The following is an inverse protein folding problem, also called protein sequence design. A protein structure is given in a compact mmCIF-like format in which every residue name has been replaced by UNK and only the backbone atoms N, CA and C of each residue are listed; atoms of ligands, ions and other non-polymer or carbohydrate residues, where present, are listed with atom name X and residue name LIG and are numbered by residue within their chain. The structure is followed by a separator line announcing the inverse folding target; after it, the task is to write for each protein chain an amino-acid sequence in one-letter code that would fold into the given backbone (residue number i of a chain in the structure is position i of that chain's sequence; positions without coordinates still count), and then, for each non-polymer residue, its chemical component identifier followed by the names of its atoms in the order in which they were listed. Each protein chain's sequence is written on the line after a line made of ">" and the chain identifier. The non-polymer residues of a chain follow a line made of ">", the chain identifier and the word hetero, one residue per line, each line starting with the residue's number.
data_IF_996893276768
#
_entry.id   IF_996893276768
#
_cell.length_a   1.000
_cell.length_b   1.000
_cell.length_c   1.000
_cell.angle_alpha   90.00
_cell.angle_beta   90.00
_cell.angle_gamma   90.00
#
_symmetry.space_group_name_H-M   'P 1'
#
loop_
_entity.id
_entity.type
_entity.pdbx_description
1 polymer ?
#
# COMPACT_ATOMS: atom_id res chain seq x y z
N UNK A 1 34.86 45.41 -24.89
CA UNK A 1 33.56 44.55 -24.77
C UNK A 1 33.00 44.88 -23.61
N UNK A 2 31.62 45.42 -23.35
CA UNK A 2 31.60 46.00 -21.91
C UNK A 2 31.02 45.17 -20.93
N UNK A 3 31.78 45.03 -19.81
CA UNK A 3 31.51 44.25 -18.61
C UNK A 3 30.52 44.80 -17.90
N UNK A 4 29.07 44.23 -18.31
CA UNK A 4 27.48 44.71 -18.04
C UNK A 4 27.66 44.08 -16.26
N UNK A 5 28.23 45.31 -15.41
CA UNK A 5 28.15 44.94 -13.81
C UNK A 5 26.88 45.49 -13.60
N UNK A 6 25.98 44.62 -13.22
CA UNK A 6 24.64 44.56 -12.77
C UNK A 6 24.64 44.73 -10.96
N UNK A 7 23.67 44.93 -10.27
CA UNK A 7 23.86 45.29 -9.01
C UNK A 7 23.04 43.44 -8.28
N UNK A 8 23.82 42.76 -7.40
CA UNK A 8 23.50 42.06 -6.79
C UNK A 8 22.18 42.20 -5.49
N UNK A 9 21.37 41.41 -5.82
CA UNK A 9 20.09 41.31 -5.16
C UNK A 9 20.23 41.10 -3.31
N UNK A 10 21.41 39.96 -3.36
CA UNK A 10 21.95 40.19 -2.10
C UNK A 10 22.67 41.55 -1.50
N UNK A 11 23.75 41.15 -2.15
CA UNK A 11 24.47 42.22 -1.15
C UNK A 11 24.72 43.58 -1.73
N UNK A 12 23.90 43.90 -2.82
CA UNK A 12 23.76 45.13 -3.69
C UNK A 12 24.95 45.79 -4.33
N UNK A 13 26.31 45.63 -4.38
CA UNK A 13 27.27 45.70 -4.98
C UNK A 13 27.16 45.74 -6.21
N UNK A 14 27.62 46.62 -7.07
CA UNK A 14 28.16 46.31 -8.91
C UNK A 14 28.91 45.49 -8.88
N UNK A 15 28.82 44.22 -9.64
CA UNK A 15 29.48 43.07 -9.50
C UNK A 15 28.63 42.34 -11.31
N UNK A 16 29.62 41.15 -11.81
CA UNK A 16 29.34 40.48 -12.71
C UNK A 16 28.22 39.41 -11.83
N UNK A 17 26.47 39.77 -12.26
CA UNK A 17 25.76 38.58 -11.93
C UNK A 17 25.05 37.97 -12.92
N UNK A 18 24.42 36.80 -11.87
CA UNK A 18 23.51 35.52 -13.21
C UNK A 18 22.56 35.80 -12.01
N UNK A 19 21.51 35.35 -13.20
CA UNK A 19 20.44 35.08 -12.90
C UNK A 19 19.61 33.76 -12.40
N UNK A 20 18.74 33.81 -11.29
CA UNK A 20 18.26 32.67 -10.75
C UNK A 20 16.55 32.27 -11.27
N UNK A 21 17.07 31.05 -12.21
CA UNK A 21 15.43 31.04 -13.08
C UNK A 21 13.96 30.79 -12.11
N UNK A 22 14.52 30.58 -10.85
CA UNK A 22 13.09 30.11 -9.55
C UNK A 22 12.90 31.53 -9.22
N UNK A 23 13.55 32.48 -8.91
CA UNK A 23 13.28 33.62 -8.21
C UNK A 23 13.43 35.04 -9.15
N UNK A 24 14.25 34.48 -10.23
CA UNK A 24 13.67 35.72 -11.04
C UNK A 24 15.13 36.53 -10.68
N UNK A 25 15.75 36.55 -9.72
CA UNK A 25 16.59 37.92 -8.92
C UNK A 25 17.81 37.36 -9.36
N UNK A 26 18.88 38.16 -9.64
CA UNK A 26 20.48 38.40 -9.99
C UNK A 26 21.26 38.70 -8.69
N UNK A 27 22.00 37.46 -8.42
CA UNK A 27 22.81 37.11 -7.61
C UNK A 27 24.85 37.37 -8.39
N UNK A 28 25.61 37.80 -6.99
CA UNK A 28 26.84 37.13 -7.61
C UNK A 28 27.35 36.22 -7.73
N UNK A 29 28.35 35.92 -7.99
CA UNK A 29 28.56 33.82 -7.93
C UNK A 29 29.06 33.74 -6.35
N UNK A 30 29.33 34.36 -5.74
CA UNK A 30 29.03 33.99 -4.04
C UNK A 30 27.84 33.80 -3.21
N UNK A 31 27.09 34.71 -3.70
CA UNK A 31 25.89 35.02 -2.92
C UNK A 31 24.26 33.67 -3.55
N UNK A 32 25.02 33.85 -5.23
CA UNK A 32 24.06 32.55 -5.58
C UNK A 32 24.57 31.45 -5.36
N UNK A 33 25.91 31.03 -4.86
CA UNK A 33 25.81 29.61 -4.40
C UNK A 33 25.20 29.60 -2.89
N UNK A 34 25.30 30.88 -2.23
CA UNK A 34 24.58 30.82 -0.92
C UNK A 34 23.09 30.27 -1.06
N UNK A 35 22.79 30.95 -2.26
CA UNK A 35 21.31 30.86 -2.09
C UNK A 35 20.99 29.46 -2.82
N UNK A 36 21.63 29.03 -3.84
CA UNK A 36 21.77 27.48 -4.27
C UNK A 36 22.05 26.57 -2.73
N UNK A 37 22.67 26.89 -1.95
CA UNK A 37 22.48 25.85 -0.49
C UNK A 37 21.23 25.82 0.23
N UNK A 38 20.94 27.19 0.33
CA UNK A 38 19.82 26.95 1.17
C UNK A 38 18.48 26.12 0.31
N UNK A 39 18.30 25.71 -1.19
CA UNK A 39 17.57 25.48 -2.15
C UNK A 39 18.15 23.56 -1.51
N UNK A 40 19.07 23.60 -2.02
CA UNK A 40 19.95 22.12 -1.62
C UNK A 40 19.30 21.60 0.01
N UNK A 41 19.21 21.78 0.33
CA UNK A 41 18.77 22.20 2.33
C UNK A 41 17.53 21.75 2.09
N UNK A 42 16.60 22.89 1.77
CA UNK A 42 15.18 22.65 1.56
C UNK A 42 15.03 21.27 0.61
N UNK A 43 15.58 20.69 -0.16
CA UNK A 43 15.38 19.78 -0.89
C UNK A 43 15.86 18.30 0.12
N UNK A 44 17.29 19.10 0.55
CA UNK A 44 17.19 17.10 1.59
C UNK A 44 15.95 17.13 2.60
N UNK A 45 15.62 18.14 3.22
CA UNK A 45 14.40 18.19 4.13
C UNK A 45 13.33 17.17 3.49
N UNK A 46 13.26 17.85 2.14
CA UNK A 46 11.43 16.85 1.73
C UNK A 46 11.80 15.72 1.40
N UNK A 47 13.39 15.14 1.35
CA UNK A 47 13.97 13.62 0.66
C UNK A 47 13.87 13.19 2.40
N UNK A 48 14.66 13.71 3.22
CA UNK A 48 13.98 13.23 4.72
C UNK A 48 12.65 13.16 5.55
N UNK A 49 11.68 13.87 4.69
CA UNK A 49 10.55 13.78 4.88
C UNK A 49 9.49 12.82 4.38
N UNK A 50 10.02 12.58 3.34
CA UNK A 50 10.02 11.54 2.34
C UNK A 50 10.08 10.26 2.84
N UNK A 51 11.21 10.43 3.46
CA UNK A 51 11.61 8.67 3.85
C UNK A 51 11.19 8.83 5.24
N UNK A 52 10.97 9.65 6.26
CA UNK A 52 9.92 9.34 7.47
C UNK A 52 8.66 8.82 7.12
N UNK A 53 8.22 9.42 6.09
CA UNK A 53 6.53 8.85 6.03
C UNK A 53 6.79 7.76 5.14
N UNK A 54 7.74 7.55 4.25
CA UNK A 54 7.69 5.62 3.88
C UNK A 54 8.23 4.81 4.82
N UNK A 55 8.82 5.32 6.08
CA UNK A 55 8.98 4.42 7.14
C UNK A 55 7.71 4.51 7.97
N UNK A 56 6.91 5.21 7.94
CA UNK A 56 5.98 5.57 8.71
C UNK A 56 4.78 4.87 8.00
N UNK A 57 4.72 4.83 6.60
CA UNK A 57 4.08 3.72 5.73
C UNK A 57 4.00 2.28 5.76
N UNK A 58 5.42 1.92 6.07
CA UNK A 58 6.24 0.67 6.67
C UNK A 58 5.60 0.22 7.83
N UNK A 59 5.81 0.83 9.03
CA UNK A 59 5.73 0.84 10.10
C UNK A 59 4.24 0.55 10.64
N UNK A 60 3.12 1.33 9.85
CA UNK A 60 2.21 1.04 9.77
C UNK A 60 1.45 -0.03 9.60
N UNK A 61 1.85 -0.50 8.02
CA UNK A 61 1.67 -1.86 7.56
C UNK A 61 2.26 -3.02 8.17
N UNK A 62 3.31 -3.06 8.96
CA UNK A 62 3.50 -3.64 10.06
C UNK A 62 2.94 -3.89 11.28
N UNK A 63 2.01 -2.63 11.65
CA UNK A 63 1.17 -2.82 12.71
C UNK A 63 -0.62 -2.75 12.70
N UNK A 64 -0.85 -3.02 11.30
CA UNK A 64 -2.08 -3.38 11.18
C UNK A 64 -2.28 -5.20 11.13
N UNK A 65 -3.35 -5.62 11.95
CA UNK A 65 -3.88 -7.13 11.89
C UNK A 65 -3.45 -8.32 10.91
N UNK A 66 -2.93 -7.46 9.20
CA UNK A 66 -2.87 -8.74 8.47
C UNK A 66 -1.46 -9.21 8.75
N UNK A 67 -0.06 -9.01 9.19
CA UNK A 67 0.75 -10.16 9.67
C UNK A 67 0.26 -10.86 10.64
N UNK A 68 -0.98 -10.90 11.18
CA UNK A 68 -1.81 -12.45 11.93
C UNK A 68 -1.98 -13.05 11.19
N UNK A 69 -2.63 -12.52 9.78
CA UNK A 69 -3.34 -13.61 8.83
C UNK A 69 -2.02 -14.02 8.12
N UNK A 70 -0.95 -13.42 7.90
CA UNK A 70 -0.40 -14.13 6.98
C UNK A 70 0.40 -15.05 8.09
N UNK A 71 -0.01 -14.79 9.37
CA UNK A 71 1.25 -15.73 10.31
C UNK A 71 0.27 -16.93 10.24
N UNK A 72 -1.28 -17.06 10.36
CA UNK A 72 -1.89 -17.58 10.26
C UNK A 72 -1.87 -18.83 9.43
N UNK A 73 -1.87 -18.13 7.91
CA UNK A 73 -1.89 -18.95 6.68
C UNK A 73 -0.58 -19.83 7.01
N UNK A 74 0.50 -19.11 6.76
CA UNK A 74 1.94 -19.59 7.15
C UNK A 74 1.60 -21.08 8.19
N UNK A 75 0.97 -20.66 9.09
CA UNK A 75 1.02 -21.98 10.41
C UNK A 75 -0.01 -23.03 9.91
N UNK A 76 -1.03 -22.63 8.93
CA UNK A 76 -2.14 -24.05 8.57
C UNK A 76 -1.20 -24.47 7.43
N UNK A 77 -0.53 -24.22 7.06
CA UNK A 77 0.45 -24.61 5.68
C UNK A 77 1.47 -25.27 6.52
N UNK A 78 1.80 -25.36 7.29
CA UNK A 78 3.00 -26.00 8.38
C UNK A 78 2.19 -27.19 8.75
N UNK A 79 1.11 -27.27 9.35
CA UNK A 79 0.02 -28.38 10.47
C UNK A 79 -0.06 -28.85 9.40
N UNK A 80 -0.71 -28.47 7.97
CA UNK A 80 -1.16 -29.82 6.69
C UNK A 80 -0.44 -30.07 6.30
N UNK A 81 0.85 -29.58 6.29
CA UNK A 81 2.77 -30.57 5.40
C UNK A 81 3.02 -31.63 6.38
N UNK A 82 2.79 -31.45 7.62
CA UNK A 82 2.79 -31.88 8.74
C UNK A 82 2.13 -33.78 8.65
N UNK A 83 0.94 -33.30 8.92
CA UNK A 83 -0.22 -33.98 8.83
C UNK A 83 0.30 -34.78 7.76
N UNK A 84 0.57 -34.68 6.63
CA UNK A 84 0.38 -34.76 5.80
C UNK A 84 1.47 -36.38 5.59
N UNK A 85 2.83 -35.63 5.96
CA UNK A 85 4.13 -36.54 6.44
C UNK A 85 3.90 -37.70 6.76
N UNK A 86 3.57 -36.99 8.21
CA UNK A 86 3.06 -38.15 9.09
C UNK A 86 2.19 -39.22 8.76
N UNK A 87 0.68 -39.26 8.07
CA UNK A 87 0.19 -40.07 7.56
C UNK A 87 1.02 -40.80 6.42
N UNK A 88 1.26 -40.34 5.57
CA UNK A 88 2.44 -41.09 4.97
C UNK A 88 3.53 -42.08 5.38
N UNK A 89 4.24 -41.38 6.84
CA UNK A 89 5.32 -42.43 7.63
C UNK A 89 4.24 -43.24 7.96
N UNK A 90 3.00 -43.30 8.94
CA UNK A 90 2.17 -44.41 9.36
C UNK A 90 1.99 -45.74 8.20
N UNK A 91 1.52 -45.06 7.01
CA UNK A 91 1.50 -46.13 5.74
C UNK A 91 2.86 -46.31 4.97
N UNK A 92 4.00 -46.33 5.71
CA UNK A 92 4.83 -46.93 5.19
C UNK A 92 5.58 -47.58 6.48
N UNK A 93 5.34 -47.95 7.37
CA UNK A 93 5.70 -48.49 8.56
C UNK A 93 4.00 -49.60 8.56
N UNK A 94 2.91 -49.63 8.07
CA UNK A 94 2.21 -50.75 8.06
C UNK A 94 2.69 -51.71 6.93
N UNK A 95 3.27 -51.14 5.69
CA UNK A 95 3.74 -51.82 4.85
C UNK A 95 4.82 -52.26 5.42
N UNK A 96 6.13 -51.76 5.92
CA UNK A 96 7.14 -52.33 6.25
C UNK A 96 6.54 -54.16 7.42
N UNK A 97 5.61 -53.39 8.10
CA UNK A 97 5.52 -54.24 9.67
C UNK A 97 4.61 -55.45 8.94
N UNK A 98 3.75 -55.81 7.98
CA UNK A 98 3.12 -56.77 7.14
C UNK A 98 4.18 -57.13 6.54
N UNK A 99 5.20 -56.45 5.71
CA UNK A 99 5.89 -57.45 4.69
C UNK A 99 7.15 -58.35 6.07
N UNK A 100 7.63 -57.72 6.91
CA UNK A 100 8.67 -58.19 7.76
C UNK A 100 7.34 -59.44 8.63
N UNK A 101 6.31 -59.30 8.86
CA UNK A 101 5.71 -60.68 9.44
C UNK A 101 5.26 -61.53 8.44
N UNK A 102 5.13 -61.32 8.07
CA UNK A 102 4.58 -62.29 6.56
C UNK A 102 5.64 -63.11 6.38
N UNK A 103 7.03 -62.49 5.58
CA UNK A 103 7.85 -63.22 5.36
C UNK A 103 8.72 -63.71 6.52
N UNK A 104 8.96 -62.94 7.58
CA UNK A 104 9.66 -63.48 8.87
C UNK A 104 9.22 -64.89 9.34
N UNK A 105 7.83 -64.89 9.22
CA UNK A 105 7.23 -66.26 9.69
C UNK A 105 7.34 -67.57 8.52
N UNK A 106 7.81 -67.72 7.40
CA UNK A 106 8.29 -68.14 6.63
C UNK A 106 9.69 -68.80 6.51
N UNK A 107 10.55 -67.51 6.60
CA UNK A 107 11.93 -67.86 7.35
C UNK A 107 12.21 -68.36 8.63
N UNK A 108 11.18 -68.22 9.67
CA UNK A 108 11.04 -69.25 10.55
C UNK A 108 10.99 -70.41 10.24
N UNK A 109 10.04 -70.77 9.93
CA UNK A 109 9.63 -72.13 9.17
C UNK A 109 10.79 -73.03 8.54
N UNK A 110 10.48 -71.92 7.64
CA UNK A 110 12.38 -72.77 7.19
C UNK A 110 13.74 -73.10 7.96
N UNK A 111 13.95 -72.37 8.55
CA UNK A 111 15.27 -72.54 9.57
C UNK A 111 14.75 -73.65 10.33
N UNK A 112 13.79 -73.46 11.17
CA UNK A 112 12.76 -74.99 11.90
C UNK A 112 13.40 -76.09 11.03
N UNK A 113 12.73 -76.04 9.63
CA UNK A 113 13.30 -77.42 8.95
C UNK A 113 14.69 -77.60 8.57
N UNK A 114 15.53 -76.69 8.57
CA UNK A 114 16.74 -76.79 8.61
C UNK A 114 17.47 -77.56 9.73
N UNK A 115 17.15 -77.20 10.65
CA UNK A 115 17.30 -77.20 12.36
C UNK A 115 16.94 -79.14 12.55
N UNK A 116 16.01 -79.48 12.15
CA UNK A 116 15.55 -80.86 11.76
C UNK A 116 16.25 -81.90 11.32
N UNK A 117 16.26 -81.55 9.99
CA UNK A 117 17.11 -81.77 9.32
C UNK A 117 18.80 -81.96 9.39
N UNK A 118 19.21 -81.36 10.24
CA UNK A 118 20.46 -81.58 11.02
C UNK A 118 20.90 -81.98 12.02
N UNK A 119 19.51 -81.89 12.70
CA UNK A 119 19.41 -83.24 14.08
C UNK A 119 19.21 -84.31 13.89
N UNK A 120 18.51 -84.60 12.43
CA UNK A 120 18.25 -86.52 12.55
C UNK A 120 19.45 -86.82 11.51
N UNK A 121 20.58 -85.84 11.55
CA UNK A 121 21.64 -86.32 10.72
C UNK A 121 21.42 -87.18 8.83
N UNK A 122 20.05 -86.70 8.57
CA UNK A 122 19.17 -87.36 7.16
C UNK A 122 19.40 -86.57 5.98
N UNK A 123 20.14 -85.78 6.22
CA UNK A 123 21.05 -85.00 5.15
C UNK A 123 21.44 -85.83 3.85
N UNK A 124 20.33 -85.83 2.75
CA UNK A 124 20.74 -86.02 1.50
C UNK A 124 20.68 -85.09 0.39
N UNK A 125 21.04 -85.63 -1.29
CA UNK A 125 21.00 -84.27 -2.08
C UNK A 125 19.06 -84.00 -2.24
N UNK A 126 18.17 -84.98 -2.00
CA UNK A 126 16.68 -84.61 -2.06
C UNK A 126 16.31 -83.58 -1.08
N UNK A 127 16.58 -84.11 -0.08
CA UNK A 127 17.16 -82.90 0.95
C UNK A 127 17.25 -81.55 1.00
N UNK A 128 18.53 -81.50 0.62
CA UNK A 128 19.37 -80.40 0.24
C UNK A 128 18.90 -79.43 -0.78
N UNK A 129 18.52 -80.19 -2.39
CA UNK A 129 17.24 -79.95 -3.20
C UNK A 129 16.09 -79.01 -2.74
N UNK A 130 15.12 -79.51 -2.15
CA UNK A 130 14.39 -79.10 -1.53
C UNK A 130 14.28 -77.81 -0.61
N UNK A 131 15.91 -77.92 -0.04
CA UNK A 131 15.84 -76.95 1.14
C UNK A 131 15.81 -75.28 -0.06
N UNK A 132 16.81 -75.62 -1.13
CA UNK A 132 16.91 -74.99 -2.07
C UNK A 132 15.91 -74.38 -2.66
N UNK A 133 14.84 -75.19 -2.93
CA UNK A 133 13.75 -74.97 -3.87
C UNK A 133 12.41 -74.26 -3.22
N UNK A 134 12.89 -74.12 -1.60
CA UNK A 134 12.07 -73.54 -0.45
C UNK A 134 12.31 -72.15 -0.58
N UNK A 135 13.89 -72.10 -0.13
CA UNK A 135 14.79 -71.02 -0.32
C UNK A 135 14.13 -69.84 -1.23
N UNK A 136 14.45 -70.19 -2.92
CA UNK A 136 14.14 -69.54 -3.38
C UNK A 136 12.75 -69.34 -4.20
N UNK A 137 11.81 -69.72 -3.49
CA UNK A 137 10.46 -69.62 -3.45
C UNK A 137 10.29 -68.31 -2.68
N UNK A 138 10.95 -68.38 -1.49
CA UNK A 138 10.59 -67.16 -0.59
C UNK A 138 11.28 -66.31 -0.81
N UNK A 139 12.13 -65.97 -1.36
CA UNK A 139 12.95 -65.12 -1.75
C UNK A 139 12.07 -64.96 -3.25
N UNK A 140 11.73 -65.78 -4.31
CA UNK A 140 10.97 -64.92 -4.88
C UNK A 140 9.72 -64.37 -4.73
N UNK A 141 9.02 -65.04 -4.14
CA UNK A 141 7.69 -64.00 -2.86
C UNK A 141 7.94 -62.75 -2.77
N UNK A 142 9.41 -62.68 -2.01
CA UNK A 142 10.15 -61.26 -1.54
C UNK A 142 10.36 -60.35 -2.78
N UNK A 143 10.98 -60.22 -3.80
CA UNK A 143 10.99 -60.10 -4.80
C UNK A 143 9.77 -59.78 -5.63
N UNK A 144 8.53 -60.29 -5.76
CA UNK A 144 7.57 -60.13 -6.56
C UNK A 144 6.13 -59.31 -5.36
N UNK A 145 6.47 -59.45 -3.89
CA UNK A 145 5.35 -58.94 -3.49
C UNK A 145 5.21 -57.34 -3.53
N UNK A 146 4.42 -56.37 -4.45
CA UNK A 146 3.72 -55.62 -4.64
C UNK A 146 2.34 -56.12 -3.51
N UNK A 147 2.36 -56.29 -2.18
CA UNK A 147 1.55 -56.77 -1.49
C UNK A 147 0.79 -55.34 -0.89
N UNK A 148 0.94 -54.02 -1.46
CA UNK A 148 0.42 -52.92 -1.07
C UNK A 148 -0.20 -52.36 -1.97
N UNK A 149 -1.62 -52.04 -2.16
CA UNK A 149 -2.22 -51.16 -2.91
C UNK A 149 -2.97 -50.16 -2.50
N UNK A 150 -2.69 -48.82 -3.06
CA UNK A 150 -2.94 -47.50 -2.57
C UNK A 150 -4.34 -47.52 -3.29
N UNK A 151 -4.84 -46.95 -2.14
CA UNK A 151 -6.45 -46.59 -2.10
C UNK A 151 -6.42 -45.13 -2.15
N UNK A 152 -7.82 -44.77 -2.59
CA UNK A 152 -7.82 -43.20 -2.36
C UNK A 152 -8.99 -43.43 -2.06
N UNK A 153 -9.49 -42.59 -0.76
CA UNK A 153 -10.68 -41.80 0.08
C UNK A 153 -11.02 -40.84 -0.30
N UNK A 154 -12.18 -41.04 -0.81
CA UNK A 154 -13.04 -39.47 -1.25
C UNK A 154 -12.93 -38.70 0.02
N UNK A 155 -13.06 -38.09 1.14
CA UNK A 155 -13.25 -37.42 1.98
C UNK A 155 -11.52 -36.55 2.18
N UNK A 156 -11.28 -35.27 2.16
CA UNK A 156 -10.60 -34.23 2.09
C UNK A 156 -10.07 -34.53 3.51
N UNK A 157 -8.40 -34.70 3.12
CA UNK A 157 -7.68 -35.09 4.54
C UNK A 157 -7.64 -34.09 5.41
N UNK A 158 -7.35 -33.05 4.75
CA UNK A 158 -6.94 -31.49 5.08
C UNK A 158 -8.02 -30.18 4.97
N UNK A 159 -8.61 -29.73 5.94
CA UNK A 159 -9.47 -28.46 5.41
C UNK A 159 -9.18 -27.38 5.14
N UNK A 160 -9.64 -27.50 3.80
CA UNK A 160 -9.51 -26.38 3.36
C UNK A 160 -9.49 -24.81 3.73
N UNK A 161 -8.60 -23.86 4.06
CA UNK A 161 -8.71 -22.43 4.19
C UNK A 161 -9.32 -21.80 2.98
N UNK A 162 -10.24 -20.52 3.36
CA UNK A 162 -10.77 -19.60 2.43
C UNK A 162 -10.55 -18.45 2.95
N UNK A 163 -9.67 -17.36 1.99
CA UNK A 163 -9.40 -16.40 2.15
C UNK A 163 -10.96 -15.44 2.08
N UNK A 164 -11.60 -14.60 2.79
CA UNK A 164 -12.61 -14.19 3.40
C UNK A 164 -12.17 -12.73 2.97
N UNK A 165 -12.23 -12.31 1.92
CA UNK A 165 -12.15 -10.44 1.78
C UNK A 165 -12.86 -9.97 2.06
N UNK A 166 -13.19 -9.20 3.81
CA UNK A 166 -13.68 -8.53 3.86
C UNK A 166 -14.10 -6.96 2.96
N UNK A 167 -14.79 -6.80 2.03
CA UNK A 167 -14.78 -5.70 1.55
C UNK A 167 -14.54 -4.84 1.95
N UNK A 168 -13.30 -4.33 0.76
CA UNK A 168 -12.07 -3.21 0.63
C UNK A 168 -12.93 -2.25 1.97
N UNK A 169 -12.09 -1.47 2.96
CA UNK A 169 -12.70 -0.98 4.00
C UNK A 169 -13.28 0.31 2.86
N UNK A 170 -15.06 0.22 2.97
CA UNK A 170 -15.15 1.40 2.96
C UNK A 170 -14.94 2.55 2.94
N UNK A 171 -13.93 3.83 2.21
CA UNK A 171 -13.57 5.42 2.24
C UNK A 171 -14.21 5.59 3.02
N UNK A 172 -14.27 5.88 4.55
CA UNK A 172 -15.27 6.33 5.18
C UNK A 172 -16.13 7.00 4.64
N UNK A 173 -17.34 6.53 4.84
CA UNK A 173 -18.47 7.41 4.30
C UNK A 173 -18.34 8.90 4.91
N UNK A 174 -18.17 10.09 4.32
CA UNK A 174 -17.80 11.28 4.72
C UNK A 174 -18.36 11.78 5.78
N UNK A 175 -18.12 12.10 6.46
CA UNK A 175 -18.51 12.12 8.40
C UNK A 175 -19.48 13.19 7.77
N UNK A 176 -20.87 13.25 8.31
CA UNK A 176 -22.12 13.55 7.44
C UNK A 176 -22.51 14.89 8.45
N UNK A 177 -21.20 15.09 9.22
CA UNK A 177 -21.11 16.53 10.21
C UNK A 177 -20.57 17.43 9.31
N UNK A 178 -20.33 17.00 8.02
CA UNK A 178 -20.22 18.51 7.05
C UNK A 178 -21.05 19.58 7.23
N UNK A 179 -20.54 20.60 7.54
CA UNK A 179 -20.57 22.00 7.46
C UNK A 179 -20.79 22.80 6.56
N UNK A 180 -21.61 23.48 5.94
CA UNK A 180 -21.56 24.77 5.00
C UNK A 180 -20.56 25.87 5.95
N UNK A 181 -19.81 26.29 5.44
CA UNK A 181 -18.58 27.25 5.57
C UNK A 181 -18.15 28.37 4.45
N UNK A 182 -18.88 28.43 3.62
CA UNK A 182 -19.10 29.21 2.51
C UNK A 182 -20.17 28.84 1.84
N UNK A 183 -21.18 30.05 1.46
CA UNK A 183 -22.50 30.39 0.84
C UNK A 183 -23.60 29.51 1.68
N UNK A 184 -23.98 28.73 0.81
CA UNK A 184 -25.36 27.89 1.13
C UNK A 184 -27.12 28.99 1.07
N UNK A 185 -26.93 30.04 0.75
CA UNK A 185 -28.17 30.72 0.62
C UNK A 185 -28.86 30.79 -0.79
N UNK A 186 -28.76 29.94 -1.93
CA UNK A 186 -29.06 29.77 -2.56
C UNK A 186 -27.67 30.36 -3.92
N UNK A 187 -27.82 30.19 -5.48
CA UNK A 187 -27.19 31.13 -6.41
C UNK A 187 -27.47 32.43 -6.51
N UNK A 188 -26.42 33.22 -6.76
CA UNK A 188 -26.48 34.82 -6.55
C UNK A 188 -25.25 35.42 -6.81
N UNK A 189 -25.18 36.76 -6.59
CA UNK A 189 -24.14 37.72 -6.58
C UNK A 189 -23.57 38.24 -5.44
N UNK A 190 -24.24 38.21 -4.16
CA UNK A 190 -24.56 38.58 -2.69
C UNK A 190 -23.00 38.21 -1.92
N UNK A 191 -22.24 38.91 -1.31
CA UNK A 191 -21.54 37.96 -0.51
C UNK A 191 -21.62 36.97 0.10
N UNK A 192 -22.81 36.58 0.78
CA UNK A 192 -23.30 35.52 1.49
C UNK A 192 -23.58 34.15 0.09
N UNK A 193 -23.42 34.54 -1.15
CA UNK A 193 -23.89 33.96 -2.46
C UNK A 193 -22.69 33.62 -3.38
N UNK A 194 -22.82 32.45 -3.86
CA UNK A 194 -22.07 31.89 -5.17
C UNK A 194 -22.58 31.61 -6.17
N UNK A 195 -21.51 31.75 -7.63
CA UNK A 195 -22.64 31.73 -8.74
C UNK A 195 -21.77 30.48 -9.34
N UNK A 196 -21.40 29.59 -9.81
CA UNK A 196 -20.63 28.43 -10.63
C UNK A 196 -19.46 28.57 -10.01
N UNK A 197 -18.96 28.27 -8.79
CA UNK A 197 -17.15 28.39 -7.91
C UNK A 197 -17.01 27.71 -9.07
N UNK A 198 -15.30 27.15 -9.32
CA UNK A 198 -14.98 26.78 -10.11
C UNK A 198 -13.68 26.05 -9.67
N UNK A 199 -12.90 26.65 -8.51
CA UNK A 199 -11.78 26.48 -8.00
C UNK A 199 -11.71 27.07 -5.96
N UNK A 200 -11.53 26.40 -5.30
CA UNK A 200 -11.09 26.34 -4.20
C UNK A 200 -9.46 26.09 -3.72
N UNK A 201 -9.10 27.36 -2.76
CA UNK A 201 -7.60 27.56 -2.16
C UNK A 201 -7.80 27.27 -0.80
N UNK A 202 -6.95 27.10 0.35
CA UNK A 202 -7.16 27.46 1.48
C UNK A 202 -5.57 27.64 2.12
N UNK A 203 -5.49 29.02 2.55
CA UNK A 203 -4.35 29.24 3.13
C UNK A 203 -3.84 28.96 4.50
N UNK A 204 -2.56 28.79 4.96
CA UNK A 204 -2.37 28.29 6.33
C UNK A 204 -2.93 29.17 7.75
N UNK A 205 -3.53 30.13 7.35
CA UNK A 205 -4.65 30.59 8.32
C UNK A 205 -6.08 29.99 8.44
N UNK A 206 -6.39 28.94 7.56
CA UNK A 206 -7.70 28.71 7.00
C UNK A 206 -8.94 29.54 6.62
N UNK A 207 -7.78 30.61 5.79
CA UNK A 207 -9.12 31.49 4.83
C UNK A 207 -9.23 30.55 3.87
N UNK A 208 -10.46 30.49 3.05
CA UNK A 208 -11.14 29.96 2.13
C UNK A 208 -11.11 30.83 1.07
N UNK A 209 -10.28 30.90 -0.38
CA UNK A 209 -10.19 31.19 -1.25
C UNK A 209 -11.22 30.86 -2.76
N UNK A 210 -12.65 31.57 -3.31
CA UNK A 210 -13.14 30.67 -3.90
C UNK A 210 -13.22 31.22 -4.90
N UNK A 211 -13.08 31.06 -6.44
CA UNK A 211 -13.41 31.34 -7.91
C UNK A 211 -14.56 31.23 -8.05
N UNK A 212 -15.22 32.54 -7.66
CA UNK A 212 -16.70 32.69 -7.80
C UNK A 212 -17.16 32.75 -9.36
N UNK A 213 -16.49 31.67 -10.34
CA UNK A 213 -16.41 31.72 -12.18
C UNK A 213 -17.42 32.60 -12.51
N UNK A 214 -18.69 32.21 -12.32
CA UNK A 214 -20.06 33.29 -13.07
C UNK A 214 -20.45 34.62 -12.49
N UNK A 215 -19.75 34.67 -11.37
CA UNK A 215 -19.61 36.21 -10.72
C UNK A 215 -18.57 37.42 -11.53
N UNK A 216 -17.40 36.18 -12.29
CA UNK A 216 -16.06 36.90 -12.31
C UNK A 216 -15.44 37.20 -10.87
N UNK A 217 -15.37 36.89 -9.62
CA UNK A 217 -15.03 37.49 -8.84
C UNK A 217 -14.07 36.03 -8.22
N UNK A 218 -13.07 36.50 -7.08
CA UNK A 218 -12.15 36.18 -6.11
C UNK A 218 -13.04 36.40 -4.74
N UNK A 219 -13.39 35.51 -3.61
CA UNK A 219 -14.33 35.42 -2.72
C UNK A 219 -13.36 34.93 -1.45
N UNK A 220 -12.74 36.19 -0.64
CA UNK A 220 -11.90 35.17 0.45
C UNK A 220 -13.16 34.97 1.30
N UNK A 221 -13.28 33.97 2.46
CA UNK A 221 -14.26 33.74 3.39
C UNK A 221 -13.14 33.05 4.79
N UNK A 222 -13.08 34.13 5.87
CA UNK A 222 -12.83 33.55 7.00
C UNK A 222 -13.21 32.03 7.44
N UNK A 223 -12.65 31.49 8.15
CA UNK A 223 -12.96 30.99 9.34
C UNK A 223 -14.42 31.29 10.09
N UNK A 224 -15.51 30.89 9.83
CA UNK A 224 -16.70 30.97 10.66
C UNK A 224 -17.69 32.29 9.83
N UNK A 225 -17.09 32.83 8.92
CA UNK A 225 -17.51 34.38 8.43
C UNK A 225 -18.93 33.81 7.50
N UNK A 226 -20.00 34.55 7.90
CA UNK A 226 -21.21 35.02 7.48
C UNK A 226 -21.26 35.13 5.67
N UNK A 227 -20.27 36.06 5.38
CA UNK A 227 -20.36 36.45 3.87
C UNK A 227 -19.09 36.70 3.76
N UNK A 228 -18.56 36.80 2.47
CA UNK A 228 -16.88 36.15 1.81
C UNK A 228 -16.80 38.11 1.62
N UNK A 229 -15.14 38.42 1.57
CA UNK A 229 -14.96 39.14 0.98
C UNK A 229 -14.58 39.52 -0.39
N UNK A 230 -14.61 40.59 -1.47
CA UNK A 230 -14.22 40.00 -2.75
C UNK A 230 -12.53 40.94 -2.80
N UNK A 231 -12.16 39.99 -3.36
CA UNK A 231 -10.55 40.14 -2.98
C UNK A 231 -10.10 40.28 -4.71
N UNK A 232 -10.27 39.76 -5.40
CA UNK A 232 -10.63 40.65 -7.09
C UNK A 232 -11.88 40.28 -7.75
N UNK A 233 -11.94 41.41 -8.83
CA UNK A 233 -12.85 41.45 -9.48
C UNK A 233 -12.03 41.23 -11.26
N UNK A 234 -12.71 40.17 -12.26
CA UNK A 234 -12.10 40.07 -13.18
C UNK A 234 -12.99 41.29 -14.51
N UNK A 235 -12.53 42.47 -14.53
CA UNK A 235 -12.83 43.24 -14.96
C UNK A 235 -12.64 43.32 -16.41
N UNK A 236 -14.08 42.69 -17.13
CA UNK A 236 -13.95 42.92 -18.84
C UNK A 236 -14.41 44.36 -19.00
N UNK A 237 -13.64 45.81 -18.82
CA UNK A 237 -13.78 46.53 -19.77
C UNK A 237 -13.98 46.92 -21.30
N UNK A 238 -15.61 47.01 -21.29
CA UNK A 238 -15.67 47.31 -22.46
C UNK A 238 -16.16 48.63 -22.92
N UNK A 239 -15.45 49.87 -22.80
CA UNK A 239 -15.18 51.37 -23.40
C UNK A 239 -15.94 51.19 -24.34
N UNK A 240 -17.17 51.99 -24.95
CA UNK A 240 -17.28 53.65 -24.34
C UNK A 240 -18.81 54.25 -24.76
N UNK A 241 -18.46 55.14 -23.47
CA UNK A 241 -19.96 56.23 -24.01
C UNK A 241 -20.87 56.47 -24.66
N UNK A 242 -22.30 56.97 -23.90
CA UNK A 242 -22.68 58.42 -24.14
C UNK A 242 -24.19 58.13 -23.56
N UNK A 243 -24.51 59.02 -22.27
CA UNK A 243 -24.87 60.78 -22.18
C UNK A 243 -25.29 60.88 -20.71
N UNK A 244 -24.90 61.70 -20.09
CA UNK A 244 -25.36 62.60 -19.38
C UNK A 244 -25.64 63.08 -17.66
N UNK A 245 -24.52 63.97 -17.74
CA UNK A 245 -24.27 64.90 -16.56
C UNK A 245 -25.16 64.63 -15.00
N UNK A 246 -24.20 65.19 -14.19
CA UNK A 246 -24.88 65.44 -12.97
C UNK A 246 -25.41 64.02 -12.01
N UNK A 247 -24.21 64.11 -11.00
CA UNK A 247 -23.64 65.05 -9.70
C UNK A 247 -23.14 64.17 -8.59
N UNK A 248 -21.35 64.70 -8.61
CA UNK A 248 -20.71 64.52 -7.08
C UNK A 248 -22.06 65.34 -6.17
N UNK A 249 -22.27 64.64 -5.23
CA UNK A 249 -22.50 65.26 -3.62
C UNK A 249 -21.75 64.76 -2.76
N UNK A 250 -20.71 65.12 -2.28
CA UNK A 250 -20.56 65.09 -1.07
C UNK A 250 -21.36 66.12 -0.19
N UNK A 251 -21.91 65.92 1.08
CA UNK A 251 -22.40 66.26 1.70
C UNK A 251 -21.38 67.36 2.78
N UNK A 252 -21.61 69.00 2.79
CA UNK A 252 -21.37 69.46 3.88
C UNK A 252 -21.49 70.72 3.75
N UNK A 253 -21.91 71.79 4.28
CA UNK A 253 -21.85 72.73 4.64
C UNK A 253 -21.98 74.45 4.26
N UNK A 254 -23.05 75.22 4.63
CA UNK A 254 -22.52 76.43 5.56
C UNK A 254 -23.38 77.29 4.52
N UNK A 255 -24.73 77.79 4.92
CA UNK A 255 -25.04 79.44 5.45
C UNK A 255 -24.11 80.28 3.98
N UNK A 256 -25.77 81.01 3.49
CA UNK A 256 -25.61 82.53 4.29
C UNK A 256 -27.04 82.65 2.91
N UNK A 257 -28.09 83.48 3.74
CA UNK A 257 -28.45 84.35 3.15
C UNK A 257 -28.38 85.33 1.88
N UNK A 258 -29.19 85.85 1.29
CA UNK A 258 -29.85 87.44 1.48
C UNK A 258 -31.02 87.78 0.39
N UNK A 259 -31.44 88.07 0.77
CA UNK A 259 -32.90 88.85 -0.43
C UNK A 259 -33.58 88.08 -1.12
#
# INVERSE_FOLDING_TARGET
>A
MASNKTRCFTCNKKKLTYTCEGCSQRFCLMDLTAHRQILNYELDQITDDYNHFKQEINEQQLNTHDLSLFDKINQWEIDSIEKIKQKAEDCREIVVKSSQTYIGKKFNDLREQIEQIHKGNEFNEINLEYLRNQLMKVTQEFYNSSNASIQHDSKPFINEISVISLKKPKLKKWNQNAITVAGGIGYGEQLNQLRGPQGIFIDKNKNIFIADGENHRIVEWKYNAKEGQIIAVFAVIVTLIITGCASLLPSNGGNQTIY
#
